data_IF_020831269018
#
_entry.id   IF_020831269018
#
_cell.length_a   1.000
_cell.length_b   1.000
_cell.length_c   1.000
_cell.angle_alpha   90.00
_cell.angle_beta   90.00
_cell.angle_gamma   90.00
#
_symmetry.space_group_name_H-M   'P 1'
#
loop_
_entity.id
_entity.type
_entity.pdbx_description
1 polymer ?
#
# COMPACT_ATOMS: atom_id res chain seq x y z
N UNK A 1 38.57 -14.28 -0.46
CA UNK A 1 37.80 -14.18 0.78
C UNK A 1 37.04 -13.42 1.13
N UNK A 2 35.65 -14.03 0.61
CA UNK A 2 34.72 -12.86 0.91
C UNK A 2 34.39 -12.97 2.37
N UNK A 3 34.52 -11.43 2.70
CA UNK A 3 34.03 -10.83 3.97
C UNK A 3 32.62 -11.23 4.82
N UNK A 4 32.22 -12.32 5.11
CA UNK A 4 31.14 -12.59 5.67
C UNK A 4 31.34 -11.51 7.01
N UNK A 5 30.67 -10.33 6.80
CA UNK A 5 30.21 -9.34 7.73
C UNK A 5 29.06 -9.83 7.97
N UNK A 6 28.83 -10.10 9.28
CA UNK A 6 26.71 -10.39 9.72
C UNK A 6 26.23 -9.19 9.32
N UNK A 7 25.20 -9.47 8.18
CA UNK A 7 24.39 -8.18 7.97
C UNK A 7 23.90 -7.31 9.25
N UNK A 8 24.02 -6.32 9.20
CA UNK A 8 23.71 -5.48 10.60
C UNK A 8 21.78 -5.52 10.08
N UNK A 9 20.94 -6.37 10.90
CA UNK A 9 19.97 -6.00 10.60
C UNK A 9 18.79 -5.36 11.98
N UNK A 10 18.17 -4.44 11.54
CA UNK A 10 17.57 -3.25 12.64
C UNK A 10 15.52 -3.26 12.68
N UNK A 11 15.22 -4.06 13.49
CA UNK A 11 13.94 -4.42 13.74
C UNK A 11 12.95 -2.77 14.38
N UNK A 12 12.33 -2.75 13.87
CA UNK A 12 11.39 -1.34 14.50
C UNK A 12 10.79 -1.86 14.63
N UNK A 13 10.22 -1.76 15.67
CA UNK A 13 8.82 -2.39 16.36
C UNK A 13 7.63 -0.98 17.04
N UNK A 14 6.71 -1.11 16.45
CA UNK A 14 5.77 -0.08 16.89
C UNK A 14 4.96 -0.62 18.15
N UNK A 15 5.43 -0.20 19.30
CA UNK A 15 4.30 -0.34 20.53
C UNK A 15 2.84 -0.15 20.67
N UNK A 16 2.65 0.59 19.61
CA UNK A 16 1.00 1.15 19.60
C UNK A 16 0.23 0.17 18.31
N UNK A 17 1.03 -0.53 17.83
CA UNK A 17 0.20 -1.60 16.77
C UNK A 17 -0.42 -2.44 17.44
N UNK A 18 -1.56 -3.00 16.55
CA UNK A 18 -2.70 -3.47 16.56
C UNK A 18 -3.72 -2.95 17.17
N UNK A 19 -3.96 -1.71 18.26
CA UNK A 19 -4.97 -1.26 18.75
C UNK A 19 -4.33 -1.61 20.45
N UNK A 20 -3.42 -1.05 20.27
CA UNK A 20 -2.91 -1.99 21.75
C UNK A 20 -2.97 -2.99 22.22
N UNK A 21 -3.16 -3.81 21.68
CA UNK A 21 -2.84 -5.91 21.39
C UNK A 21 -1.70 -6.01 21.90
N UNK A 22 -0.30 -5.31 21.61
CA UNK A 22 0.79 -5.41 22.65
C UNK A 22 0.52 -5.73 24.29
N UNK A 23 -0.35 -4.42 24.32
CA UNK A 23 -0.57 -4.26 26.39
C UNK A 23 -1.38 -5.58 26.64
N UNK A 24 -2.38 -5.51 25.72
CA UNK A 24 -2.95 -7.49 26.56
C UNK A 24 -2.35 -8.84 25.97
N UNK A 25 -1.05 -8.61 25.43
CA UNK A 25 -0.29 -9.76 24.77
C UNK A 25 1.45 -9.63 25.20
N UNK A 26 1.83 -8.86 26.15
CA UNK A 26 3.23 -8.87 26.55
C UNK A 26 3.83 -9.81 26.52
N UNK A 27 3.35 -11.44 26.47
CA UNK A 27 4.04 -12.38 26.61
C UNK A 27 4.34 -12.88 25.05
N UNK A 28 3.37 -12.81 24.09
CA UNK A 28 3.47 -12.88 22.73
C UNK A 28 4.28 -11.54 21.91
N UNK A 29 5.04 -10.29 22.59
CA UNK A 29 5.66 -9.39 21.96
C UNK A 29 6.93 -9.71 22.61
N UNK A 30 6.92 -10.29 23.98
CA UNK A 30 8.09 -11.08 24.60
C UNK A 30 8.87 -11.67 23.76
N UNK A 31 8.06 -12.64 23.12
CA UNK A 31 8.31 -14.38 22.56
C UNK A 31 8.86 -13.48 21.09
N UNK A 32 8.04 -12.77 20.45
CA UNK A 32 8.48 -11.85 18.93
C UNK A 32 9.69 -11.58 19.30
N UNK A 33 9.91 -10.60 19.69
CA UNK A 33 11.29 -9.73 20.13
C UNK A 33 12.85 -11.06 20.37
N UNK A 34 12.10 -12.09 20.88
CA UNK A 34 13.84 -13.00 21.17
C UNK A 34 13.21 -13.90 19.64
N UNK A 35 12.94 -13.85 19.01
CA UNK A 35 12.83 -14.36 17.75
C UNK A 35 12.81 -13.39 16.42
N UNK A 36 13.40 -12.35 16.89
CA UNK A 36 13.69 -11.17 15.76
C UNK A 36 15.15 -11.27 15.56
N UNK A 37 15.44 -11.63 14.24
CA UNK A 37 16.92 -11.15 13.72
C UNK A 37 17.34 -9.58 14.12
N UNK A 38 18.67 -9.71 14.80
CA UNK A 38 19.54 -8.48 14.54
C UNK A 38 18.82 -7.64 15.80
N UNK A 39 19.23 -6.30 16.17
CA UNK A 39 18.68 -4.91 16.71
C UNK A 39 17.23 -5.04 16.86
N UNK A 40 16.81 -4.85 18.01
CA UNK A 40 14.82 -4.62 18.14
C UNK A 40 14.95 -2.95 18.94
N UNK A 41 14.54 -2.15 18.13
CA UNK A 41 14.31 -0.92 18.95
C UNK A 41 12.62 -0.73 18.82
N UNK A 42 12.23 -0.02 19.83
CA UNK A 42 10.41 0.42 19.52
C UNK A 42 10.65 2.04 18.86
N UNK A 43 9.24 2.41 18.20
CA UNK A 43 9.50 2.95 17.45
C UNK A 43 9.09 4.32 18.37
N UNK A 44 9.58 5.28 18.28
CA UNK A 44 8.31 6.56 18.89
C UNK A 44 7.23 6.60 18.33
N UNK A 45 6.09 7.40 19.36
CA UNK A 45 4.80 7.56 19.35
C UNK A 45 4.37 8.03 17.73
N UNK A 46 5.22 9.32 17.65
CA UNK A 46 5.10 9.93 16.58
C UNK A 46 5.22 9.74 14.81
N UNK A 47 4.94 9.83 14.01
CA UNK A 47 5.16 9.66 12.59
C UNK A 47 6.30 10.62 12.20
N UNK A 48 6.40 11.30 12.65
CA UNK A 48 7.60 12.36 12.56
C UNK A 48 9.34 11.37 12.89
N UNK A 49 8.78 11.35 14.27
CA UNK A 49 9.95 10.81 14.93
C UNK A 49 10.72 9.27 14.50
N UNK A 50 9.15 8.35 13.93
CA UNK A 50 9.51 7.73 13.44
C UNK A 50 9.99 7.27 12.20
N UNK A 51 10.01 8.24 11.42
CA UNK A 51 10.79 8.59 9.88
C UNK A 51 11.84 9.27 10.51
N UNK A 52 12.53 10.14 11.19
CA UNK A 52 13.73 10.56 11.55
C UNK A 52 14.53 9.38 12.06
N UNK A 53 14.22 8.68 13.31
CA UNK A 53 14.58 7.45 13.78
C UNK A 53 15.36 6.74 12.78
N UNK A 54 14.48 6.01 11.57
CA UNK A 54 14.61 5.34 10.55
C UNK A 54 15.87 5.64 9.66
N UNK A 55 15.74 7.27 9.14
CA UNK A 55 16.66 7.81 8.82
C UNK A 55 18.27 7.92 9.42
N UNK A 56 18.05 7.69 10.83
CA UNK A 56 19.40 8.04 11.28
C UNK A 56 19.98 6.69 10.89
N UNK A 57 19.13 5.41 11.39
CA UNK A 57 19.47 4.07 11.62
C UNK A 57 19.94 3.24 10.17
N UNK A 58 18.96 3.97 8.72
CA UNK A 58 19.92 3.32 7.60
C UNK A 58 21.47 3.65 7.32
N UNK A 59 21.99 4.56 7.84
CA UNK A 59 23.56 4.45 7.16
C UNK A 59 24.22 3.28 7.97
N UNK A 60 24.08 2.69 9.00
CA UNK A 60 24.38 1.43 9.58
C UNK A 60 23.86 0.23 9.20
N UNK A 61 22.18 0.21 8.45
CA UNK A 61 21.76 -1.14 9.07
C UNK A 61 21.79 -1.20 7.33
N UNK A 62 21.93 -3.24 6.92
CA UNK A 62 21.65 -3.55 5.81
C UNK A 62 20.23 -3.81 5.58
N UNK A 63 19.61 -4.17 6.44
CA UNK A 63 17.99 -4.38 6.55
C UNK A 63 17.49 -3.85 7.40
N UNK A 64 16.00 -2.86 7.15
CA UNK A 64 15.72 -2.60 8.01
C UNK A 64 13.82 -3.35 7.81
N UNK A 65 13.73 -4.00 9.20
CA UNK A 65 12.43 -4.29 9.16
C UNK A 65 11.42 -3.34 9.96
N UNK A 66 10.02 -3.38 9.71
CA UNK A 66 8.86 -2.89 10.18
C UNK A 66 8.28 -3.50 10.95
N UNK A 67 8.09 -3.91 11.84
CA UNK A 67 6.93 -4.39 12.57
C UNK A 67 6.05 -3.79 13.22
N UNK A 68 4.59 -3.64 12.63
CA UNK A 68 3.81 -3.06 12.55
C UNK A 68 2.34 -3.12 11.65
N UNK A 69 1.95 -2.46 11.25
CA UNK A 69 0.54 -1.98 10.64
C UNK A 69 1.03 -1.27 9.61
N UNK A 70 0.21 -0.85 8.29
CA UNK A 70 0.45 -0.21 7.43
C UNK A 70 0.72 1.37 7.51
N UNK A 71 0.39 2.02 8.16
CA UNK A 71 1.23 2.82 8.97
C UNK A 71 2.82 3.12 9.45
N UNK A 72 3.00 2.08 10.36
CA UNK A 72 4.41 1.92 10.45
C UNK A 72 4.77 1.51 9.36
N UNK A 73 4.83 0.91 8.58
CA UNK A 73 5.50 0.34 7.32
C UNK A 73 5.85 2.01 6.51
N UNK A 74 4.74 2.27 6.16
CA UNK A 74 4.37 3.83 5.53
C UNK A 74 5.85 4.71 6.12
N UNK A 75 5.67 5.08 7.42
CA UNK A 75 6.36 5.75 7.70
C UNK A 75 8.58 5.31 8.11
N UNK A 76 8.38 3.66 8.37
CA UNK A 76 10.07 3.12 8.18
C UNK A 76 10.28 3.28 6.31
N UNK A 77 9.34 3.05 5.18
CA UNK A 77 9.74 3.60 4.06
C UNK A 77 9.81 5.34 3.82
N UNK A 78 9.44 5.98 4.40
CA UNK A 78 9.50 7.45 4.27
C UNK A 78 10.81 7.84 5.10
N UNK A 79 11.09 7.34 5.82
CA UNK A 79 12.29 7.39 6.30
C UNK A 79 13.68 6.43 5.73
N UNK A 80 13.35 5.77 4.78
CA UNK A 80 14.24 4.80 4.42
C UNK A 80 14.48 6.00 2.84
N UNK A 81 13.45 6.47 2.14
CA UNK A 81 13.79 7.47 1.13
C UNK A 81 14.61 8.60 1.84
N UNK A 82 13.95 9.60 3.35
CA UNK A 82 14.92 10.61 3.67
C UNK A 82 16.04 10.09 3.81
N UNK A 83 16.49 9.02 3.45
CA UNK A 83 18.26 8.82 4.37
C UNK A 83 18.97 8.69 2.83
N UNK A 84 18.34 8.68 1.92
CA UNK A 84 18.88 8.64 0.34
C UNK A 84 19.19 6.87 0.39
N UNK A 85 19.18 6.03 1.12
CA UNK A 85 19.96 4.72 1.37
C UNK A 85 18.58 3.76 0.59
N UNK A 86 17.93 3.79 -0.17
CA UNK A 86 16.96 3.04 -0.57
C UNK A 86 17.67 1.79 -1.51
N UNK A 87 18.51 2.37 -2.38
CA UNK A 87 19.21 1.87 -2.85
C UNK A 87 20.31 0.57 -2.57
N UNK A 88 20.68 0.71 -1.44
CA UNK A 88 21.72 0.06 -0.71
C UNK A 88 20.58 -0.81 0.95
N UNK A 89 20.07 -0.25 1.43
CA UNK A 89 18.96 -0.82 2.44
C UNK A 89 18.34 -1.94 1.94
N UNK A 90 18.06 -2.81 2.62
CA UNK A 90 16.49 -4.17 2.24
C UNK A 90 15.52 -3.69 3.07
N UNK A 91 14.32 -3.54 2.61
CA UNK A 91 13.12 -3.57 3.60
C UNK A 91 12.63 -5.00 3.91
N UNK A 92 12.29 -4.95 4.66
CA UNK A 92 11.54 -6.04 5.38
C UNK A 92 10.23 -5.41 5.93
N UNK A 93 9.22 -6.82 6.23
CA UNK A 93 7.96 -6.33 7.06
C UNK A 93 7.50 -7.48 7.78
N UNK A 94 7.13 -7.02 9.12
CA UNK A 94 6.71 -7.98 10.07
C UNK A 94 5.14 -7.65 10.41
N UNK A 95 3.95 -8.27 9.65
CA UNK A 95 2.74 -8.14 9.56
C UNK A 95 2.16 -7.79 11.44
N UNK A 96 1.81 -7.00 12.10
CA UNK A 96 1.00 -6.47 13.28
C UNK A 96 -0.03 -5.71 13.56
N UNK A 97 -0.12 -5.56 12.36
CA UNK A 97 -1.53 -4.29 12.13
C UNK A 97 -2.66 -4.80 11.92
N UNK A 98 -3.65 -4.13 11.81
CA UNK A 98 -5.49 -5.09 11.62
C UNK A 98 -5.20 -4.83 9.52
N UNK A 99 -4.69 -4.27 8.75
CA UNK A 99 -5.10 -3.96 7.36
C UNK A 99 -4.20 -5.11 6.70
N UNK A 100 -2.79 -4.68 7.47
CA UNK A 100 -1.55 -5.60 6.31
C UNK A 100 -2.14 -5.79 5.55
N UNK A 101 -2.25 -4.48 4.19
CA UNK A 101 -2.35 -4.66 2.78
C UNK A 101 -0.97 -5.27 2.14
N UNK A 102 -0.38 -4.35 2.33
CA UNK A 102 1.29 -4.31 2.15
C UNK A 102 1.61 -5.48 1.98
N UNK A 103 1.87 -6.29 3.31
CA UNK A 103 2.59 -7.34 3.14
C UNK A 103 2.04 -8.75 2.39
N UNK A 104 0.41 -8.80 2.44
CA UNK A 104 -0.18 -9.29 1.56
C UNK A 104 0.13 -9.59 -0.05
N UNK A 105 0.58 -8.36 -0.99
CA UNK A 105 0.87 -8.05 -1.74
C UNK A 105 2.43 -8.50 -2.09
N UNK A 106 3.52 -8.67 -0.94
CA UNK A 106 4.28 -9.48 -0.72
C UNK A 106 4.64 -10.75 -0.83
N UNK A 107 3.31 -11.41 -0.54
CA UNK A 107 3.42 -13.27 -0.62
C UNK A 107 3.39 -13.17 0.97
N UNK A 108 4.07 -12.12 1.59
CA UNK A 108 4.12 -12.61 3.43
C UNK A 108 2.71 -13.17 4.27
N UNK A 109 2.97 -13.97 4.82
CA UNK A 109 2.08 -14.44 5.76
C UNK A 109 1.69 -13.76 6.96
N UNK A 110 0.31 -13.64 7.45
CA UNK A 110 -0.37 -12.70 8.51
C UNK A 110 0.18 -12.99 9.52
N UNK A 111 0.75 -14.46 10.04
CA UNK A 111 1.36 -14.84 11.63
C UNK A 111 2.72 -13.95 11.72
N UNK A 112 3.14 -13.57 12.13
CA UNK A 112 4.53 -12.29 12.71
C UNK A 112 5.51 -13.88 12.66
N UNK A 113 5.31 -14.77 13.19
CA UNK A 113 6.35 -15.54 13.73
C UNK A 113 6.61 -16.49 12.18
N UNK A 114 5.75 -16.79 11.62
CA UNK A 114 5.93 -17.27 9.66
C UNK A 114 6.28 -16.18 9.37
N UNK A 115 6.19 -14.60 8.97
CA UNK A 115 6.98 -14.01 8.44
C UNK A 115 8.14 -13.68 8.54
N UNK A 116 9.09 -13.93 10.10
CA UNK A 116 10.13 -13.86 9.99
C UNK A 116 11.08 -14.40 9.53
N UNK A 117 10.74 -15.76 8.96
CA UNK A 117 11.15 -16.72 7.63
C UNK A 117 11.83 -15.97 6.36
N UNK A 118 10.53 -15.09 5.72
CA UNK A 118 10.79 -14.44 4.79
C UNK A 118 11.95 -13.30 4.83
N UNK A 119 12.35 -12.98 6.36
CA UNK A 119 13.38 -11.67 6.51
C UNK A 119 14.72 -12.72 6.56
N UNK A 120 14.59 -13.82 6.77
CA UNK A 120 15.70 -14.25 6.91
C UNK A 120 16.30 -15.00 5.67
N UNK A 121 15.31 -15.98 5.27
CA UNK A 121 15.05 -16.57 4.14
C UNK A 121 14.15 -16.60 2.58
N UNK A 122 13.72 -15.18 2.76
CA UNK A 122 12.65 -14.79 1.24
C UNK A 122 13.48 -14.29 0.35
N UNK A 123 12.84 -14.19 -0.70
CA UNK A 123 13.67 -13.61 -2.20
C UNK A 123 13.93 -12.48 -1.99
N UNK A 124 14.96 -11.60 -2.49
CA UNK A 124 14.80 -10.16 -2.28
C UNK A 124 14.67 -9.60 -3.93
N UNK A 125 13.83 -8.89 -3.87
CA UNK A 125 13.21 -8.24 -5.46
C UNK A 125 13.35 -6.57 -4.79
N UNK A 126 13.22 -5.89 -6.11
CA UNK A 126 12.90 -4.63 -6.36
C UNK A 126 11.22 -4.42 -6.44
N UNK A 127 10.91 -3.63 -5.95
CA UNK A 127 9.57 -3.13 -6.51
C UNK A 127 9.44 -1.13 -6.63
N UNK A 128 8.71 -1.54 -7.65
CA UNK A 128 8.03 0.22 -7.64
C UNK A 128 6.75 0.95 -6.54
N UNK A 129 7.45 2.00 -6.07
CA UNK A 129 6.24 2.49 -5.15
C UNK A 129 5.80 3.75 -6.13
N UNK A 130 4.38 4.46 -5.49
CA UNK A 130 4.42 5.60 -5.87
C UNK A 130 4.92 7.17 -4.86
N UNK A 131 5.16 7.88 -5.59
CA UNK A 131 5.59 9.29 -4.76
C UNK A 131 3.99 10.11 -5.01
N UNK A 132 3.36 10.58 -3.55
CA UNK A 132 2.41 11.53 -3.81
C UNK A 132 2.69 12.94 -2.72
N UNK A 133 2.53 13.86 -3.97
CA UNK A 133 3.50 15.01 -3.23
C UNK A 133 5.11 14.63 -3.30
N UNK A 134 4.91 15.14 -1.75
CA UNK A 134 6.11 14.81 -1.25
C UNK A 134 6.52 13.43 -0.49
N UNK A 135 5.33 12.74 -0.26
CA UNK A 135 5.36 11.13 0.42
C UNK A 135 5.47 10.23 -0.68
N UNK A 136 6.00 9.12 0.04
CA UNK A 136 5.94 7.99 -0.61
C UNK A 136 5.15 6.91 0.00
N UNK A 137 4.36 6.25 -1.02
CA UNK A 137 3.79 5.44 -0.91
C UNK A 137 3.50 4.23 -1.58
N UNK A 138 2.54 3.14 -1.07
CA UNK A 138 2.51 1.70 -1.88
C UNK A 138 1.09 1.97 -2.30
N UNK A 139 0.26 2.23 -1.99
CA UNK A 139 -0.88 3.36 -2.54
C UNK A 139 -1.84 4.34 -2.24
N UNK A 140 -2.56 5.00 -2.63
CA UNK A 140 -3.50 6.12 -2.68
C UNK A 140 -4.81 5.58 -2.94
N UNK A 141 -5.51 6.98 -2.57
CA UNK A 141 -7.09 7.15 -3.25
C UNK A 141 -7.52 8.33 -3.12
N UNK A 142 -8.16 9.00 -4.02
CA UNK A 142 -9.10 10.39 -3.77
C UNK A 142 -10.25 9.60 -3.99
N UNK A 143 -10.95 10.44 -3.46
CA UNK A 143 -12.61 10.62 -3.52
C UNK A 143 -13.11 9.92 -1.76
N UNK A 144 -13.66 8.97 -1.86
CA UNK A 144 -15.19 8.73 -0.85
C UNK A 144 -14.34 8.11 0.47
N UNK A 145 -13.21 7.13 -0.12
CA UNK A 145 -12.56 5.90 0.49
C UNK A 145 -11.45 7.27 1.49
N UNK A 146 -11.04 7.77 0.95
CA UNK A 146 -10.11 8.71 1.45
C UNK A 146 -11.21 10.16 2.69
N UNK A 147 -12.41 10.47 1.71
CA UNK A 147 -12.80 10.97 3.05
C UNK A 147 -13.53 10.39 4.26
N UNK A 148 -14.08 8.75 3.87
CA UNK A 148 -13.89 7.79 5.21
C UNK A 148 -12.68 7.57 6.38
N UNK A 149 -11.50 7.89 5.44
CA UNK A 149 -10.16 7.50 6.48
C UNK A 149 -9.89 8.91 7.26
N UNK A 150 -10.24 10.54 6.85
CA UNK A 150 -10.44 10.94 7.60
C UNK A 150 -11.25 11.61 8.45
N UNK A 151 -12.68 10.94 8.22
CA UNK A 151 -13.80 10.81 9.25
C UNK A 151 -13.62 9.99 10.14
N UNK A 152 -12.98 9.12 10.14
CA UNK A 152 -12.40 7.92 11.07
C UNK A 152 -11.49 8.36 12.42
N UNK A 153 -10.66 9.24 11.34
CA UNK A 153 -9.37 9.69 12.26
C UNK A 153 -9.91 11.05 12.89
N UNK A 154 -10.75 11.56 12.81
CA UNK A 154 -11.75 12.83 13.09
C UNK A 154 -12.13 12.35 15.20
N UNK A 155 -12.84 11.05 14.46
CA UNK A 155 -13.72 10.82 15.95
C UNK A 155 -12.84 9.55 16.29
N UNK A 156 -11.72 9.47 16.09
CA UNK A 156 -10.50 8.34 16.76
C UNK A 156 -11.27 7.04 17.43
N UNK A 157 -12.36 6.82 16.67
CA UNK A 157 -13.32 5.22 17.60
C UNK A 157 -12.50 4.50 16.46
N UNK A 158 -11.87 3.38 17.39
CA UNK A 158 -10.78 2.09 16.99
C UNK A 158 -11.73 0.72 16.04
N UNK A 159 -10.90 0.39 15.10
CA UNK A 159 -11.71 -0.87 14.35
C UNK A 159 -12.57 -0.93 14.04
N UNK A 160 -13.37 -2.12 13.42
CA UNK A 160 -14.47 -2.14 12.33
C UNK A 160 -15.80 -1.07 12.67
N UNK A 161 -15.91 -0.95 14.28
CA UNK A 161 -17.36 0.01 14.62
C UNK A 161 -16.55 1.34 14.01
N UNK A 162 -15.83 1.27 14.01
CA UNK A 162 -15.49 3.23 13.52
C UNK A 162 -15.41 3.19 11.83
N UNK A 163 -15.21 2.18 11.35
CA UNK A 163 -15.05 2.12 9.59
C UNK A 163 -16.57 2.17 9.41
N UNK A 164 -17.57 1.56 9.79
CA UNK A 164 -19.06 1.22 9.77
C UNK A 164 -19.65 2.58 10.06
N UNK A 165 -19.17 3.23 11.09
CA UNK A 165 -19.71 4.55 11.43
C UNK A 165 -19.52 5.99 10.44
N UNK A 166 -18.07 5.57 10.39
CA UNK A 166 -17.21 6.59 9.08
C UNK A 166 -18.15 6.08 7.45
N UNK A 167 -18.29 5.00 7.36
CA UNK A 167 -18.78 4.86 6.40
C UNK A 167 -20.58 5.39 5.80
N UNK A 168 -21.03 6.28 6.96
CA UNK A 168 -21.73 6.96 6.62
C UNK A 168 -21.79 8.11 5.28
N UNK A 169 -20.78 8.63 5.59
CA UNK A 169 -20.26 9.82 4.89
C UNK A 169 -20.21 9.48 3.49
N UNK A 170 -20.48 8.26 3.54
CA UNK A 170 -20.13 7.53 1.85
C UNK A 170 -21.51 7.82 1.05
N UNK A 171 -22.81 7.91 1.71
CA UNK A 171 -24.19 7.61 1.52
C UNK A 171 -24.35 9.09 1.29
N UNK A 172 -23.48 10.26 1.81
CA UNK A 172 -24.13 11.57 1.33
C UNK A 172 -22.59 12.18 0.83
N UNK A 173 -21.78 11.23 0.25
CA UNK A 173 -20.38 11.91 -0.93
C UNK A 173 -20.80 11.99 -2.21
N UNK A 174 -20.68 13.65 -2.27
CA UNK A 174 -21.03 14.03 -3.48
C UNK A 174 -19.97 13.82 -4.71
N UNK A 175 -20.16 13.25 -5.59
CA UNK A 175 -19.16 13.02 -7.14
C UNK A 175 -19.67 14.45 -7.33
N UNK A 176 -18.07 14.93 -7.88
CA UNK A 176 -17.89 16.09 -8.87
C UNK A 176 -16.85 15.56 -9.86
N UNK A 177 -17.06 16.53 -10.68
CA UNK A 177 -16.39 16.66 -12.40
C UNK A 177 -14.75 16.86 -11.93
N UNK A 178 -14.25 15.58 -12.57
CA UNK A 178 -12.98 16.22 -12.41
C UNK A 178 -12.05 15.22 -13.63
N UNK A 179 -11.11 16.08 -13.85
CA UNK A 179 -9.84 15.49 -14.79
C UNK A 179 -8.74 15.05 -14.47
N UNK A 180 -8.69 13.88 -15.24
CA UNK A 180 -7.18 13.15 -15.00
C UNK A 180 -6.39 13.50 -16.07
N UNK A 181 -4.89 13.65 -15.75
CA UNK A 181 -4.04 14.20 -16.70
C UNK A 181 -3.14 12.64 -16.49
N UNK A 182 -3.00 11.83 -17.84
CA UNK A 182 -2.70 10.34 -17.22
C UNK A 182 -1.23 11.11 -18.11
N UNK A 183 0.04 10.48 -17.92
CA UNK A 183 0.80 10.44 -18.45
C UNK A 183 1.95 9.11 -18.96
N UNK A 184 2.30 8.59 -20.25
CA UNK A 184 2.65 7.75 -20.59
C UNK A 184 1.85 6.21 -19.87
N UNK A 185 0.03 6.61 -20.84
CA UNK A 185 -0.40 5.86 -20.38
C UNK A 185 -0.87 4.83 -20.94
N UNK A 186 -1.89 3.59 -20.59
CA UNK A 186 -2.21 2.47 -20.98
C UNK A 186 -3.44 2.02 -20.71
N UNK A 187 -4.30 1.88 -21.75
CA UNK A 187 -6.05 1.59 -21.52
C UNK A 187 -5.94 0.10 -21.32
N UNK A 188 -7.53 -0.60 -20.77
CA UNK A 188 -7.70 -1.71 -20.56
C UNK A 188 -7.46 -2.64 -22.12
N UNK A 189 -7.43 -1.91 -23.06
CA UNK A 189 -7.60 -2.39 -24.49
C UNK A 189 -5.94 -2.51 -24.96
N UNK A 190 -4.88 -2.05 -23.74
CA UNK A 190 -3.61 -2.16 -24.29
C UNK A 190 -3.56 -0.69 -25.45
N UNK A 191 -4.17 0.35 -25.59
CA UNK A 191 -3.66 1.29 -26.44
C UNK A 191 -2.49 2.15 -25.46
N UNK A 192 -1.65 2.71 -25.89
CA UNK A 192 -0.34 3.47 -25.63
C UNK A 192 -0.51 5.17 -25.89
N UNK A 193 -0.54 5.72 -24.46
CA UNK A 193 -0.85 7.43 -24.63
C UNK A 193 0.48 7.98 -24.53
N UNK A 194 1.01 8.69 -25.17
CA UNK A 194 2.16 9.80 -24.32
C UNK A 194 1.54 10.68 -23.23
N UNK A 195 -0.20 11.08 -23.83
CA UNK A 195 -0.39 11.82 -22.63
C UNK A 195 -2.24 11.28 -23.01
N UNK A 196 -2.97 11.11 -22.01
CA UNK A 196 -4.26 10.86 -22.39
C UNK A 196 -5.31 11.65 -20.92
N UNK A 197 -6.20 12.67 -21.67
CA UNK A 197 -6.76 13.26 -20.57
C UNK A 197 -8.43 12.67 -20.44
N UNK A 198 -8.57 12.82 -19.30
CA UNK A 198 -9.80 11.86 -19.19
C UNK A 198 -11.09 12.77 -18.19
N UNK A 199 -11.93 13.02 -18.49
CA UNK A 199 -13.15 13.27 -17.75
C UNK A 199 -13.90 12.67 -16.70
N UNK A 200 -13.80 12.57 -15.50
CA UNK A 200 -14.79 11.30 -15.29
C UNK A 200 -15.56 11.81 -13.40
N UNK A 201 -16.91 11.52 -13.37
CA UNK A 201 -17.07 12.29 -12.13
C UNK A 201 -17.29 10.43 -11.14
N UNK A 202 -16.20 10.33 -10.54
CA UNK A 202 -15.74 9.15 -9.92
C UNK A 202 -16.37 9.46 -8.21
N UNK A 203 -16.78 8.29 -7.39
CA UNK A 203 -17.11 8.48 -6.44
C UNK A 203 -15.71 8.21 -5.47
N UNK A 204 -14.95 7.33 -6.38
CA UNK A 204 -13.36 7.10 -5.75
C UNK A 204 -12.23 6.56 -6.70
N UNK A 205 -11.16 6.93 -6.92
CA UNK A 205 -10.18 7.13 -7.97
C UNK A 205 -8.92 5.99 -6.88
N UNK A 206 -9.08 4.78 -7.28
CA UNK A 206 -7.68 3.97 -6.05
C UNK A 206 -6.50 3.87 -7.31
N UNK A 207 -5.32 4.58 -6.70
CA UNK A 207 -4.23 4.03 -6.85
C UNK A 207 -3.04 3.78 -6.61
N UNK A 208 -2.46 2.56 -6.92
CA UNK A 208 -0.74 1.80 -6.67
C UNK A 208 -0.34 0.95 -7.67
N UNK A 209 0.35 0.45 -7.13
CA UNK A 209 1.27 -0.53 -7.90
C UNK A 209 1.07 -2.09 -7.46
N UNK A 210 0.20 -2.44 -6.29
CA UNK A 210 -0.43 -3.89 -5.70
C UNK A 210 -1.59 -4.68 -6.15
N UNK A 211 -1.90 -5.37 -5.79
CA UNK A 211 -2.75 -6.18 -6.48
C UNK A 211 -4.27 -5.66 -5.15
N UNK A 212 -3.49 -5.53 -3.82
CA UNK A 212 -4.28 -4.96 -2.58
C UNK A 212 -4.35 -3.88 -2.05
N UNK A 213 -5.57 -3.16 -1.72
CA UNK A 213 -5.57 -2.18 -0.90
C UNK A 213 -5.95 -2.07 0.56
N UNK A 214 -6.05 -1.15 1.19
CA UNK A 214 -6.45 -1.32 2.60
C UNK A 214 -7.07 -2.64 2.94
N UNK A 215 -7.02 -3.12 4.36
CA UNK A 215 -7.39 -4.05 4.88
C UNK A 215 -7.72 -5.64 3.68
N UNK A 216 -6.73 -5.58 2.99
CA UNK A 216 -6.27 -6.52 1.71
C UNK A 216 -8.06 -6.52 0.58
N UNK A 217 -8.34 -5.81 0.55
CA UNK A 217 -9.04 -5.62 -0.79
C UNK A 217 -8.46 -5.61 -2.12
N UNK A 218 -8.92 -6.39 -2.78
CA UNK A 218 -8.44 -6.93 -3.91
C UNK A 218 -8.59 -6.18 -5.03
N UNK A 219 -8.19 -4.67 -5.33
CA UNK A 219 -8.77 -3.93 -6.30
C UNK A 219 -8.13 -3.74 -7.78
N UNK A 220 -6.55 -4.30 -7.52
CA UNK A 220 -6.28 -4.31 -8.90
C UNK A 220 -5.70 -5.95 -9.08
N UNK A 221 -6.31 -6.76 -9.70
CA UNK A 221 -5.50 -8.03 -9.57
C UNK A 221 -4.21 -8.34 -10.77
N UNK A 222 -4.57 -7.45 -11.43
CA UNK A 222 -3.69 -6.97 -12.74
C UNK A 222 -2.14 -6.44 -12.35
N UNK A 223 -2.10 -5.88 -11.23
CA UNK A 223 -1.48 -4.69 -11.08
C UNK A 223 0.38 -5.66 -10.78
N UNK A 224 1.07 -5.26 -11.32
CA UNK A 224 2.49 -5.52 -10.65
C UNK A 224 3.43 -4.46 -9.58
N UNK A 225 4.01 -5.27 -9.19
CA UNK A 225 5.25 -4.58 -7.74
C UNK A 225 5.82 -4.02 -8.85
N UNK A 226 6.56 -4.30 -10.34
CA UNK A 226 7.88 -3.49 -11.15
C UNK A 226 7.99 -3.59 -12.43
N UNK A 227 6.58 -3.43 -12.81
CA UNK A 227 6.47 -3.16 -14.09
C UNK A 227 6.53 -1.63 -14.63
N UNK A 228 7.41 -0.32 -13.14
CA UNK A 228 7.57 0.50 -13.95
C UNK A 228 5.90 1.82 -14.06
N UNK A 229 4.48 1.02 -13.60
CA UNK A 229 3.16 1.39 -13.84
C UNK A 229 2.44 1.89 -12.57
N UNK A 230 1.66 2.30 -12.47
CA UNK A 230 0.72 2.92 -11.79
C UNK A 230 -0.52 2.21 -12.28
N UNK A 231 -1.29 1.75 -11.16
CA UNK A 231 -2.86 1.24 -11.32
C UNK A 231 -3.30 2.08 -10.72
N UNK A 232 -4.49 2.94 -11.67
CA UNK A 232 -5.64 3.74 -11.79
C UNK A 232 -6.74 3.19 -12.00
N UNK A 233 -7.81 2.77 -10.53
CA UNK A 233 -9.04 2.27 -11.09
C UNK A 233 -10.36 3.43 -10.50
N UNK A 234 -11.17 3.44 -11.40
CA UNK A 234 -11.94 4.68 -11.18
C UNK A 234 -13.23 3.76 -10.82
N UNK A 235 -14.05 4.08 -9.87
CA UNK A 235 -15.41 3.76 -9.36
C UNK A 235 -16.45 4.89 -9.82
N UNK A 236 -16.49 4.69 -11.20
CA UNK A 236 -17.99 5.78 -11.54
C UNK A 236 -19.77 4.68 -11.25
N UNK A 237 -19.72 4.84 -10.29
CA UNK A 237 -21.03 4.38 -9.60
C UNK A 237 -21.32 5.33 -8.69
N UNK A 238 -22.73 5.33 -8.30
CA UNK A 238 -23.43 6.18 -7.20
C UNK A 238 -22.99 5.38 -6.27
N UNK A 239 -22.99 6.00 -4.69
CA UNK A 239 -22.82 5.55 -3.44
C UNK A 239 -23.66 4.73 -3.05
N UNK A 240 -24.92 4.48 -3.27
CA UNK A 240 -25.73 3.09 -2.90
C UNK A 240 -25.31 2.03 -3.70
N UNK A 241 -25.27 1.90 -5.12
CA UNK A 241 -24.72 0.80 -6.20
C UNK A 241 -23.28 0.41 -5.33
N UNK A 242 -22.23 1.12 -5.16
CA UNK A 242 -20.94 1.26 -4.35
C UNK A 242 -21.07 0.45 -3.26
N UNK A 243 -22.14 0.69 -2.00
CA UNK A 243 -21.60 -0.18 -0.91
C UNK A 243 -22.54 -1.50 -1.48
N UNK A 244 -23.81 -1.26 -2.71
CA UNK A 244 -24.45 -2.87 -2.57
C UNK A 244 -23.62 -3.73 -3.53
N UNK A 245 -22.39 -2.99 -4.14
CA UNK A 245 -21.70 -4.21 -4.57
C UNK A 245 -20.24 -4.31 -3.58
N UNK A 246 -19.82 -3.85 -2.61
CA UNK A 246 -19.20 -3.64 -1.89
C UNK A 246 -18.48 -4.90 -2.19
N UNK A 247 -19.29 -6.04 -1.75
CA UNK A 247 -18.36 -7.21 -0.99
C UNK A 247 -17.74 -7.85 -2.66
N UNK A 248 -18.75 -8.01 -3.56
CA UNK A 248 -17.87 -8.34 -5.10
C UNK A 248 -16.74 -7.81 -5.14
N UNK A 249 -16.66 -6.09 -5.18
CA UNK A 249 -15.55 -5.49 -5.57
C UNK A 249 -14.20 -5.95 -4.55
N UNK A 250 -14.96 -6.07 -3.57
CA UNK A 250 -13.90 -6.63 -2.77
C UNK A 250 -12.91 -7.69 -2.78
N UNK A 251 -13.50 -8.79 -2.89
CA UNK A 251 -12.75 -10.26 -3.73
C UNK A 251 -12.13 -9.68 -5.13
N UNK A 252 -12.84 -9.24 -5.52
CA UNK A 252 -11.88 -8.54 -6.91
C UNK A 252 -12.52 -9.24 -7.72
N UNK A 253 -14.04 -9.42 -8.10
CA UNK A 253 -15.21 -10.18 -8.78
C UNK A 253 -15.60 -9.03 -10.04
N UNK A 254 -15.91 -7.87 -9.55
CA UNK A 254 -16.03 -6.53 -9.99
C UNK A 254 -15.04 -5.95 -11.36
N UNK A 255 -13.79 -5.92 -11.20
CA UNK A 255 -12.52 -5.32 -11.77
C UNK A 255 -13.13 -5.27 -13.70
N UNK A 256 -13.15 -6.15 -13.98
CA UNK A 256 -13.23 -5.80 -15.23
C UNK A 256 -14.32 -5.46 -15.82
N UNK A 257 -15.24 -4.99 -15.04
CA UNK A 257 -16.45 -3.85 -15.12
C UNK A 257 -15.91 -1.98 -14.80
N UNK A 258 -14.92 -2.61 -14.00
CA UNK A 258 -14.34 -0.43 -13.81
C UNK A 258 -13.47 -0.42 -14.55
N UNK A 259 -13.13 0.97 -14.58
CA UNK A 259 -12.04 1.53 -15.67
C UNK A 259 -10.71 1.58 -15.23
N UNK A 260 -10.18 1.09 -15.62
CA UNK A 260 -8.76 0.90 -15.37
C UNK A 260 -7.84 1.18 -16.54
N UNK A 261 -6.78 2.22 -15.78
CA UNK A 261 -5.89 2.48 -16.84
C UNK A 261 -4.23 1.97 -16.38
N UNK A 262 -3.46 2.15 -17.04
CA UNK A 262 -2.08 2.02 -16.59
C UNK A 262 -1.41 3.84 -16.56
N UNK A 263 -0.14 4.59 -15.91
CA UNK A 263 0.05 5.46 -16.32
C UNK A 263 1.52 5.51 -15.39
N UNK A 264 2.22 6.71 -16.13
CA UNK A 264 3.52 6.61 -15.03
C UNK A 264 3.40 7.59 -14.04
N UNK A 265 2.49 8.54 -14.20
CA UNK A 265 2.30 9.92 -13.34
C UNK A 265 0.66 10.06 -13.52
N UNK A 266 0.14 10.71 -12.79
CA UNK A 266 -1.17 11.10 -12.78
C UNK A 266 -1.83 12.37 -12.48
N UNK A 267 -2.10 13.42 -12.75
CA UNK A 267 -2.52 14.70 -12.19
C UNK A 267 -3.99 14.78 -12.29
N UNK A 268 -4.82 14.58 -10.88
CA UNK A 268 -6.08 14.99 -10.89
C UNK A 268 -6.51 16.26 -10.45
N UNK A 269 -7.38 16.84 -10.74
CA UNK A 269 -7.99 17.94 -10.86
C UNK A 269 -9.20 18.28 -10.50
N UNK A 270 -9.44 18.48 -9.71
CA UNK A 270 -11.28 18.75 -8.91
C UNK A 270 -11.56 19.80 -7.82
N UNK A 271 -12.75 19.93 -7.84
CA UNK A 271 -12.96 20.62 -6.55
C UNK A 271 -13.07 19.76 -5.45
N UNK A 272 -12.28 20.18 -3.99
CA UNK A 272 -12.23 19.55 -2.82
C UNK A 272 -12.13 17.93 -2.81
N UNK A 273 -10.95 17.41 -3.48
CA UNK A 273 -9.90 16.34 -3.93
C UNK A 273 -10.19 15.36 -2.09
N UNK A 274 -10.85 14.48 -1.76
CA UNK A 274 -10.38 14.28 -0.69
C UNK A 274 -9.38 12.87 -0.76
N UNK A 275 -8.20 13.13 -0.21
CA UNK A 275 -7.20 12.37 -0.71
C UNK A 275 -6.33 11.39 0.88
N UNK A 276 -6.00 10.43 0.18
CA UNK A 276 -5.27 9.11 1.73
C UNK A 276 -4.14 8.71 0.24
N UNK A 277 -3.11 8.47 1.96
CA UNK A 277 -2.02 7.15 1.05
C UNK A 277 -1.45 6.44 2.12
N UNK A 278 -1.37 5.29 1.78
CA UNK A 278 -1.28 4.05 2.96
C UNK A 278 -2.50 4.29 4.24
N UNK A 279 -3.57 4.25 4.05
CA UNK A 279 -4.27 4.49 5.20
C UNK A 279 -4.39 5.74 5.91
N UNK A 280 -4.02 6.73 5.54
CA UNK A 280 -3.71 8.19 5.82
C UNK A 280 -4.15 8.83 5.54
N UNK A 281 -4.66 9.85 6.07
CA UNK A 281 -5.35 10.75 5.41
C UNK A 281 -4.78 12.43 5.02
N UNK A 282 -4.24 12.51 3.73
CA UNK A 282 -3.79 13.47 3.59
C UNK A 282 -4.13 15.23 3.52
N UNK A 283 -5.86 15.27 3.48
CA UNK A 283 -6.34 16.36 3.46
C UNK A 283 -7.36 16.34 2.27
N UNK A 284 -8.22 17.60 2.36
CA UNK A 284 -8.77 18.01 0.82
C UNK A 284 -7.98 19.13 0.28
N UNK A 285 -7.89 18.79 -1.38
CA UNK A 285 -7.40 20.30 -2.04
C UNK A 285 -7.64 19.94 -3.78
N UNK A 286 -7.59 20.57 -4.41
CA UNK A 286 -8.22 20.90 -5.71
C UNK A 286 -7.28 20.12 -6.92
N UNK A 287 -5.89 19.96 -6.54
CA UNK A 287 -5.01 19.05 -7.61
C UNK A 287 -4.09 18.19 -6.41
N UNK A 288 -4.04 17.10 -7.11
CA UNK A 288 -3.26 15.69 -6.61
C UNK A 288 -2.39 15.20 -7.62
N UNK A 289 -1.32 15.16 -7.59
CA UNK A 289 -0.05 14.37 -8.24
C UNK A 289 0.28 13.32 -7.96
N UNK A 290 0.97 12.46 -8.39
CA UNK A 290 0.59 11.39 -8.48
C UNK A 290 2.08 10.73 -9.05
N UNK A 291 2.92 10.05 -9.05
CA UNK A 291 3.68 9.45 -9.88
C UNK A 291 4.75 7.94 -9.65
N UNK A 292 4.87 7.09 -10.22
CA UNK A 292 5.34 5.65 -10.33
C UNK A 292 6.92 6.49 -9.96
N UNK A 293 7.50 5.82 -9.06
CA UNK A 293 9.07 5.39 -8.30
C UNK A 293 9.18 4.55 -8.61
N UNK A 294 10.21 4.11 -10.18
CA UNK A 294 10.61 2.66 -10.53
C UNK A 294 11.45 2.00 -10.07
N UNK A 295 11.79 0.77 -9.66
CA UNK A 295 12.46 0.07 -8.69
C UNK A 295 12.92 1.01 -7.46
N UNK A 296 11.55 1.22 -7.06
CA UNK A 296 11.86 2.28 -5.36
C UNK A 296 12.75 1.61 -4.56
N UNK A 297 12.42 0.55 -4.37
CA UNK A 297 13.17 -0.08 -3.38
C UNK A 297 13.28 -1.51 -3.01
N UNK A 298 14.53 -2.41 -2.43
CA UNK A 298 14.75 -4.14 -2.02
C UNK A 298 13.99 -4.12 -1.13
N UNK A 299 13.30 -5.24 -1.74
CA UNK A 299 12.32 -5.91 -0.28
C UNK A 299 12.48 -7.30 0.01
N UNK A 300 12.57 -7.71 1.01
CA UNK A 300 12.03 -8.97 1.52
C UNK A 300 10.67 -9.76 1.01
N UNK A 301 10.64 -10.41 0.34
CA UNK A 301 9.19 -12.00 0.16
C UNK A 301 8.83 -13.12 -0.19
N UNK A 302 7.80 -12.92 -0.65
CA UNK A 302 8.06 -14.70 -1.45
C UNK A 302 7.20 -14.06 -2.89
N UNK A 303 8.69 -14.26 -3.87
CA UNK A 303 8.41 -13.55 -5.07
C UNK A 303 6.81 -14.23 -5.85
N UNK A 304 7.55 -15.68 -5.96
CA UNK A 304 6.28 -17.07 -6.34
C UNK A 304 4.54 -16.45 -6.32
N UNK A 305 4.19 -15.88 -5.09
CA UNK A 305 3.48 -15.63 -4.19
C UNK A 305 2.67 -14.10 -4.64
N UNK A 306 3.47 -13.33 -4.68
CA UNK A 306 3.40 -11.99 -5.16
C UNK A 306 3.09 -12.00 -6.37
N UNK A 307 3.67 -12.79 -7.14
CA UNK A 307 2.79 -13.10 -8.62
C UNK A 307 2.31 -13.85 -9.06
N UNK A 308 1.19 -14.45 -7.37
CA UNK A 308 0.62 -15.68 -8.36
C UNK A 308 -1.19 -15.20 -8.71
N UNK A 309 -1.45 -14.06 -8.97
CA UNK A 309 -2.49 -13.63 -9.55
C UNK A 309 -2.12 -12.96 -10.98
N UNK A 310 -0.70 -12.83 -11.66
CA UNK A 310 -0.54 -12.99 -12.82
C UNK A 310 -0.09 -14.23 -13.68
N UNK A 311 0.27 -15.55 -13.07
CA UNK A 311 0.06 -17.05 -13.33
C UNK A 311 -1.25 -17.40 -13.52
N UNK A 312 -1.83 -17.33 -13.12
CA UNK A 312 -3.34 -17.81 -12.72
C UNK A 312 -3.89 -17.28 -14.18
N UNK A 313 -3.62 -16.31 -14.62
CA UNK A 313 -4.31 -15.89 -15.89
C UNK A 313 -3.79 -16.14 -17.52
N UNK A 314 -2.40 -16.61 -17.45
CA UNK A 314 -1.48 -17.12 -18.34
C UNK A 314 -2.33 -18.16 -19.11
N UNK A 315 -2.66 -19.05 -17.98
CA UNK A 315 -3.13 -20.83 -17.97
C UNK A 315 -4.86 -20.60 -18.01
N UNK A 316 -5.60 -19.17 -18.49
CA UNK A 316 -6.96 -19.12 -17.89
C UNK A 316 -7.05 -18.41 -19.89
N UNK A 317 -6.12 -18.02 -20.28
CA UNK A 317 -6.00 -17.04 -21.29
C UNK A 317 -5.99 -18.24 -22.54
N UNK A 318 -4.42 -19.18 -21.96
CA UNK A 318 -4.46 -20.27 -23.03
C UNK A 318 -5.34 -21.72 -23.10
N UNK A 319 -6.31 -21.60 -22.21
CA UNK A 319 -7.56 -23.06 -21.92
C UNK A 319 -8.46 -22.19 -23.10
N UNK A 320 -8.82 -20.82 -22.81
CA UNK A 320 -9.81 -20.34 -24.06
C UNK A 320 -9.86 -20.26 -25.85
N UNK A 321 -8.48 -20.52 -25.97
CA UNK A 321 -7.87 -20.38 -27.14
C UNK A 321 -8.00 -21.51 -27.82
N UNK A 322 -7.93 -22.58 -26.81
CA UNK A 322 -8.64 -24.39 -27.29
C UNK A 322 -9.79 -24.55 -27.33
N UNK A 323 -10.62 -23.78 -27.50
CA UNK A 323 -12.29 -24.19 -27.73
C UNK A 323 -12.67 -23.42 -29.06
#
# INVERSE_FOLDING_TARGET
>A
MENNSEKKIVCLINPLAANKRWKRRRKLRAELVKTLPGSCLDTPRTKEETVEMTRSICPSADLVVAVGGDGTIADVLQGIFESGRQDRVVFGVIPFGSGNAFRKSLGIPRNPFKAIKYILEGDIFTIDLLQIEDRVAAFASVGSTAAVTGEKLRHSIPGLFGHLLAARKLLFYKRTENILELSGAVDQEGRQYDQLTINSSFLDCVIGNSNYFGYSWLVAPQARLDDGFLDIILFEMPPLIYIFLFPFIYFGWMQRKLRHFKAKEVVIRGQGLEVQYNGEYLGSMDRVHIKVIPAAIRITGNRKKADRFLVNRADRADSRSKV
#
